data_IF_661771926235
#
_entry.id   IF_661771926235
#
_cell.length_a   1.000
_cell.length_b   1.000
_cell.length_c   1.000
_cell.angle_alpha   90.00
_cell.angle_beta   90.00
_cell.angle_gamma   90.00
#
_symmetry.space_group_name_H-M   'P 1'
#
loop_
_entity.id
_entity.type
_entity.pdbx_description
1 polymer ?
#
# COMPACT_ATOMS: atom_id res chain seq x y z
N UNK A 1 14.32 -10.20 -0.58
CA UNK A 1 12.97 -10.61 -0.35
C UNK A 1 11.78 -9.28 -0.09
N UNK A 2 10.66 -8.55 -0.19
CA UNK A 2 9.96 -7.92 -0.51
C UNK A 2 9.33 -7.57 0.38
N UNK A 3 8.76 -6.81 0.88
CA UNK A 3 8.19 -5.72 2.06
C UNK A 3 7.49 -4.25 1.76
N UNK A 4 6.16 -4.59 2.79
CA UNK A 4 5.41 -3.47 2.35
C UNK A 4 5.70 -2.65 4.20
N UNK A 5 6.20 -1.42 4.05
CA UNK A 5 6.41 -0.42 5.38
C UNK A 5 4.76 0.58 5.07
N UNK A 6 3.69 -0.35 6.00
CA UNK A 6 2.75 0.81 6.36
C UNK A 6 2.79 1.83 7.46
N UNK A 7 2.89 2.96 6.87
CA UNK A 7 2.82 4.37 7.93
C UNK A 7 1.79 4.86 8.12
N UNK A 8 1.43 4.38 9.91
CA UNK A 8 0.12 4.52 10.68
C UNK A 8 0.08 6.26 11.58
N UNK A 9 -0.33 6.63 11.77
CA UNK A 9 -0.50 7.96 12.46
C UNK A 9 -2.04 8.77 12.69
N UNK A 10 -1.93 9.34 13.55
CA UNK A 10 -3.16 10.96 13.28
C UNK A 10 -3.00 12.04 12.20
N UNK A 11 -3.64 12.48 11.93
CA UNK A 11 -3.54 13.28 10.40
C UNK A 11 -3.30 14.84 11.26
N UNK A 12 -3.60 15.38 12.52
CA UNK A 12 -3.83 16.18 12.80
C UNK A 12 -2.30 16.34 13.73
N UNK A 13 -1.75 15.18 13.90
CA UNK A 13 -1.23 14.90 15.03
C UNK A 13 0.61 15.69 14.27
N UNK A 14 0.55 16.86 13.42
CA UNK A 14 2.11 17.10 12.99
C UNK A 14 1.73 18.94 12.33
N UNK A 15 2.68 19.21 12.72
CA UNK A 15 2.74 20.72 12.36
C UNK A 15 3.13 20.86 10.62
N UNK A 16 2.51 22.22 9.80
CA UNK A 16 3.23 22.55 8.47
C UNK A 16 4.78 21.78 9.01
N UNK A 17 5.70 22.50 9.47
CA UNK A 17 6.73 22.68 9.07
C UNK A 17 7.44 21.01 9.60
N UNK A 18 7.31 20.40 10.39
CA UNK A 18 7.40 19.35 10.72
C UNK A 18 6.78 18.12 9.86
N UNK A 19 5.54 18.38 9.14
CA UNK A 19 5.03 17.61 7.85
C UNK A 19 6.12 17.68 6.52
N UNK A 20 6.67 18.99 6.27
CA UNK A 20 7.71 18.71 5.71
C UNK A 20 9.09 18.51 5.90
N UNK A 21 9.78 18.44 7.22
CA UNK A 21 10.79 18.09 7.73
C UNK A 21 10.67 16.53 7.55
N UNK A 22 9.57 15.95 7.98
CA UNK A 22 9.51 14.36 7.55
C UNK A 22 9.37 13.95 6.01
N UNK A 23 9.33 15.40 5.40
CA UNK A 23 9.09 14.65 3.57
C UNK A 23 10.44 14.53 3.79
N UNK A 24 11.11 15.81 3.73
CA UNK A 24 12.63 16.05 3.03
C UNK A 24 13.71 14.69 4.03
N UNK A 25 13.09 14.34 4.97
CA UNK A 25 13.86 13.06 5.84
C UNK A 25 13.72 11.91 5.03
N UNK A 26 12.29 11.62 4.34
CA UNK A 26 11.67 10.49 3.99
C UNK A 26 12.51 10.31 2.70
N UNK A 27 12.65 11.65 1.96
CA UNK A 27 13.17 11.68 0.42
C UNK A 27 14.53 11.01 0.83
N UNK A 28 15.33 11.72 1.67
CA UNK A 28 16.39 11.49 1.95
C UNK A 28 16.53 9.98 1.69
N UNK A 29 16.03 9.06 2.71
CA UNK A 29 16.29 7.82 2.98
C UNK A 29 15.71 6.60 2.04
N UNK A 30 15.13 7.49 1.09
CA UNK A 30 14.36 6.90 -0.09
C UNK A 30 15.76 6.87 -1.10
N UNK A 31 16.34 7.86 -1.47
CA UNK A 31 17.36 8.19 -2.24
C UNK A 31 19.09 7.43 -1.39
N UNK A 32 19.14 6.55 -0.77
CA UNK A 32 19.84 5.79 0.29
C UNK A 32 19.70 4.43 -0.53
N UNK A 33 18.28 4.53 -0.14
CA UNK A 33 17.72 2.85 -0.37
C UNK A 33 17.83 2.74 -1.92
N UNK A 34 17.55 3.77 -2.75
CA UNK A 34 17.81 3.47 -4.25
C UNK A 34 19.06 3.24 -4.61
N UNK A 35 19.91 4.14 -3.96
CA UNK A 35 21.35 3.56 -4.31
C UNK A 35 21.52 2.16 -3.96
N UNK A 36 21.21 1.94 -2.87
CA UNK A 36 21.56 0.41 -2.34
C UNK A 36 20.86 -0.62 -3.08
N UNK A 37 19.90 -0.13 -4.21
CA UNK A 37 18.76 -1.18 -4.94
C UNK A 37 17.89 -1.87 -4.33
N UNK A 38 17.52 -1.23 -2.63
CA UNK A 38 16.85 -1.47 -2.37
C UNK A 38 15.24 -1.17 -1.98
N UNK A 39 14.98 0.28 -2.44
CA UNK A 39 13.35 0.56 -2.70
C UNK A 39 13.07 0.11 -4.03
N UNK A 40 11.80 -0.13 -3.78
CA UNK A 40 10.64 -0.37 -5.39
C UNK A 40 10.18 0.83 -5.30
N UNK A 41 9.31 1.12 -4.24
CA UNK A 41 8.45 2.40 -4.14
C UNK A 41 7.78 2.27 -3.05
N UNK A 42 7.42 4.18 -3.35
CA UNK A 42 7.06 5.00 -1.54
C UNK A 42 5.83 6.08 -2.51
N UNK A 43 4.94 6.18 -1.18
CA UNK A 43 4.30 7.29 -1.47
C UNK A 43 3.62 7.76 -0.57
N UNK A 44 3.50 9.06 0.09
CA UNK A 44 2.19 9.74 1.19
C UNK A 44 1.28 9.87 0.69
N UNK A 45 -0.65 8.87 1.15
CA UNK A 45 -1.26 9.13 0.55
C UNK A 45 -2.28 10.12 1.09
N UNK A 46 -3.04 10.49 0.42
CA UNK A 46 -3.80 11.88 0.84
C UNK A 46 -4.55 11.48 1.82
N UNK A 47 -5.25 12.32 2.73
CA UNK A 47 -6.30 12.32 3.96
C UNK A 47 -7.24 11.28 3.56
N UNK A 48 -8.07 10.59 4.73
CA UNK A 48 -8.90 9.49 4.79
C UNK A 48 -10.41 10.25 3.95
N UNK A 49 -10.15 11.87 4.27
CA UNK A 49 -11.43 12.50 3.80
C UNK A 49 -11.92 12.24 2.12
N UNK A 50 -10.56 11.63 1.67
CA UNK A 50 -10.74 11.93 0.02
C UNK A 50 -10.33 10.06 0.01
N UNK A 51 -11.12 9.69 0.37
CA UNK A 51 -11.09 7.86 0.50
C UNK A 51 -12.30 7.51 -0.17
N UNK A 52 -12.37 5.93 -1.21
CA UNK A 52 -13.13 5.98 -1.57
C UNK A 52 -13.63 4.23 -1.04
N UNK A 53 -14.28 3.45 -0.49
CA UNK A 53 -14.70 2.30 -0.53
C UNK A 53 -15.26 1.17 -1.54
N UNK A 54 -15.03 0.20 -2.10
CA UNK A 54 -16.00 -0.40 -3.49
C UNK A 54 -16.39 -2.00 -2.72
N UNK A 55 -17.34 -1.99 -2.58
CA UNK A 55 -17.83 -3.56 -1.91
C UNK A 55 -18.15 -3.83 -2.97
N UNK A 56 -18.23 -5.42 -3.78
CA UNK A 56 -19.06 -6.00 -4.77
C UNK A 56 -19.78 -7.20 -3.93
N UNK A 57 -21.01 -7.23 -4.07
CA UNK A 57 -21.79 -8.48 -3.13
C UNK A 57 -22.61 -8.61 -4.27
N UNK A 58 -22.97 -10.08 -4.94
CA UNK A 58 -23.65 -10.61 -5.58
C UNK A 58 -23.91 -9.83 -6.86
N UNK A 59 -22.30 -9.41 -7.36
CA UNK A 59 -22.59 -9.24 -8.49
C UNK A 59 -22.71 -7.57 -9.09
N UNK A 60 -23.39 -6.96 -7.81
CA UNK A 60 -23.60 -5.51 -7.75
C UNK A 60 -22.54 -4.90 -7.08
N UNK A 61 -21.95 -3.50 -6.79
CA UNK A 61 -21.51 -2.52 -7.25
C UNK A 61 -21.80 -1.66 -5.85
N UNK A 62 -21.22 -1.52 -4.64
CA UNK A 62 -21.53 -0.88 -3.88
C UNK A 62 -20.48 0.27 -3.32
N UNK A 63 -20.18 1.21 -3.72
CA UNK A 63 -19.55 2.73 -3.30
C UNK A 63 -19.47 3.63 -2.20
N UNK A 64 -18.69 4.04 -1.09
CA UNK A 64 -18.87 4.71 -0.15
C UNK A 64 -17.58 5.46 0.25
N UNK A 65 -17.92 7.06 0.44
CA UNK A 65 -17.18 7.72 0.35
C UNK A 65 -16.40 7.49 2.11
N UNK A 66 -15.55 8.08 1.92
CA UNK A 66 -14.27 7.50 3.11
C UNK A 66 -13.73 6.15 3.50
N UNK A 67 -12.82 5.99 4.42
CA UNK A 67 -11.98 5.08 4.31
C UNK A 67 -12.30 3.87 4.67
N UNK A 68 -11.98 2.63 4.89
CA UNK A 68 -12.86 0.92 5.68
C UNK A 68 -13.22 0.97 6.77
N UNK A 69 -12.12 1.57 7.71
CA UNK A 69 -12.42 1.99 8.98
C UNK A 69 -12.03 3.42 9.28
N UNK A 70 -12.73 3.80 10.29
CA UNK A 70 -12.82 4.76 11.22
C UNK A 70 -12.06 4.07 11.97
N UNK A 71 -10.65 5.09 12.35
CA UNK A 71 -9.91 4.70 13.61
C UNK A 71 -9.20 6.21 13.86
N UNK A 72 -8.15 6.13 14.96
CA UNK A 72 -7.62 7.24 15.63
C UNK A 72 -6.88 7.86 14.30
N UNK A 73 -5.70 6.59 14.38
CA UNK A 73 -4.44 6.79 13.31
C UNK A 73 -4.88 5.82 12.04
N UNK A 74 -4.62 6.98 11.16
CA UNK A 74 -4.76 6.24 9.81
C UNK A 74 -3.73 5.90 9.14
N UNK A 75 -3.67 4.86 7.66
CA UNK A 75 -2.96 4.75 6.68
C UNK A 75 -2.45 5.96 6.01
N UNK A 76 -1.50 7.34 6.47
CA UNK A 76 -0.94 8.07 5.39
C UNK A 76 0.46 7.90 4.43
N UNK A 77 0.98 6.71 4.53
CA UNK A 77 1.93 6.26 3.38
C UNK A 77 2.49 4.81 3.49
N UNK A 78 3.07 4.57 2.39
CA UNK A 78 3.90 3.18 2.33
C UNK A 78 5.40 3.36 1.61
N UNK A 79 5.86 2.15 1.95
CA UNK A 79 6.67 2.21 1.08
C UNK A 79 7.12 0.70 0.89
N UNK A 80 8.04 0.09 -0.38
CA UNK A 80 8.03 -0.91 -0.72
C UNK A 80 9.23 -1.65 -1.17
N UNK A 81 9.94 -2.15 -0.42
CA UNK A 81 11.20 -2.74 -0.23
C UNK A 81 12.00 -4.12 -0.71
N UNK A 82 12.75 -4.24 -1.45
CA UNK A 82 13.36 -5.55 -1.50
C UNK A 82 14.59 -5.53 -0.52
N UNK A 83 14.57 -6.36 0.66
CA UNK A 83 15.46 -6.31 1.48
C UNK A 83 15.88 -7.80 1.92
N UNK A 84 16.88 -7.99 2.40
CA UNK A 84 17.26 -9.49 2.78
C UNK A 84 16.60 -10.08 3.93
N UNK A 85 15.71 -9.17 4.42
CA UNK A 85 15.59 -9.65 5.83
C UNK A 85 14.58 -9.09 7.00
N UNK A 86 13.56 -9.60 7.59
CA UNK A 86 12.37 -8.72 8.46
C UNK A 86 13.59 -7.80 9.08
N UNK A 87 14.52 -8.31 10.36
CA UNK A 87 15.30 -7.54 10.44
C UNK A 87 15.74 -6.15 9.99
N UNK A 88 16.50 -5.94 8.78
CA UNK A 88 16.52 -4.89 7.87
C UNK A 88 15.32 -4.44 7.55
N UNK A 89 14.30 -4.81 7.13
CA UNK A 89 12.97 -3.61 7.12
C UNK A 89 12.62 -3.23 8.29
N UNK A 90 12.58 -3.64 9.58
CA UNK A 90 12.64 -3.18 11.35
C UNK A 90 13.62 -2.26 10.62
N UNK A 91 15.02 -2.37 11.02
CA UNK A 91 15.48 -1.55 10.98
C UNK A 91 16.07 -0.03 9.95
N UNK A 92 15.27 -0.72 8.70
CA UNK A 92 14.81 1.48 8.03
C UNK A 92 13.70 1.40 8.63
N UNK A 93 12.62 0.76 8.92
CA UNK A 93 11.13 1.60 9.56
C UNK A 93 11.71 2.38 10.68
N UNK A 94 12.66 2.03 11.18
CA UNK A 94 13.13 2.54 12.57
C UNK A 94 13.68 3.98 12.35
N UNK A 95 13.81 3.86 11.06
CA UNK A 95 14.74 5.58 10.39
C UNK A 95 13.88 6.06 10.35
N UNK A 96 12.40 5.89 9.51
CA UNK A 96 11.51 6.63 9.06
C UNK A 96 11.05 7.75 10.19
N UNK A 97 11.19 8.93 9.60
CA UNK A 97 10.51 10.33 10.61
C UNK A 97 9.11 10.10 10.89
N UNK A 98 8.15 9.05 10.26
CA UNK A 98 6.87 9.35 10.80
C UNK A 98 6.69 7.85 11.93
N UNK A 99 7.69 6.83 12.65
CA UNK A 99 7.47 6.11 13.28
C UNK A 99 8.32 6.92 14.86
N UNK A 100 8.36 7.85 14.52
CA UNK A 100 8.33 8.87 15.93
C UNK A 100 6.82 9.32 16.52
N UNK A 101 6.15 9.88 15.93
CA UNK A 101 4.62 10.11 16.06
C UNK A 101 3.86 9.04 16.21
N UNK A 102 3.58 7.80 14.51
CA UNK A 102 2.90 7.18 15.26
C UNK A 102 3.29 5.79 14.93
N UNK A 103 3.69 4.94 14.05
CA UNK A 103 3.63 2.92 13.94
C UNK A 103 4.10 3.20 12.31
N UNK A 104 4.98 2.29 11.91
CA UNK A 104 5.57 1.59 11.09
C UNK A 104 5.45 -0.05 11.07
N UNK A 105 4.16 -0.59 10.43
CA UNK A 105 3.87 -2.02 10.46
C UNK A 105 4.65 -2.57 8.87
N UNK A 106 5.52 -3.38 9.94
CA UNK A 106 5.84 -4.06 8.22
C UNK A 106 5.52 -5.28 8.30
N UNK A 107 5.19 -5.70 6.58
CA UNK A 107 4.52 -7.08 6.47
C UNK A 107 5.46 -7.18 5.42
N UNK A 108 5.55 -8.90 4.95
CA UNK A 108 6.10 -9.35 3.95
C UNK A 108 4.93 -9.29 3.10
N UNK A 109 5.89 -9.21 1.67
CA UNK A 109 4.54 -9.49 0.72
C UNK A 109 4.64 -11.23 0.70
N UNK A 110 3.65 -11.81 0.01
CA UNK A 110 3.46 -12.55 -0.35
C UNK A 110 3.96 -13.19 -1.59
N UNK A 111 4.92 -14.15 -2.28
CA UNK A 111 5.40 -14.44 -3.55
C UNK A 111 4.09 -14.88 -4.40
N UNK A 112 3.88 -14.70 -5.64
CA UNK A 112 3.45 -14.72 -6.49
C UNK A 112 3.61 -16.50 -6.84
N UNK A 113 3.03 -17.56 -6.63
CA UNK A 113 3.46 -18.61 -6.92
C UNK A 113 3.19 -18.99 -8.67
N UNK A 114 4.19 -19.74 -9.05
CA UNK A 114 4.27 -20.35 -10.36
C UNK A 114 3.22 -21.00 -10.31
N UNK A 115 2.69 -20.92 -12.04
CA UNK A 115 3.43 -20.37 -13.05
C UNK A 115 2.64 -19.34 -13.08
N UNK A 116 2.27 -18.58 -12.15
CA UNK A 116 1.65 -17.17 -12.25
C UNK A 116 2.89 -15.78 -12.11
N UNK A 117 2.82 -15.31 -12.94
CA UNK A 117 4.15 -14.10 -12.79
C UNK A 117 2.94 -12.88 -13.42
N UNK A 118 3.69 -11.51 -12.47
CA UNK A 118 3.19 -9.83 -12.72
C UNK A 118 3.87 -9.63 -13.79
N UNK A 119 2.95 -8.47 -14.41
CA UNK A 119 4.06 -7.45 -15.48
C UNK A 119 5.12 -7.06 -14.65
N UNK A 120 6.74 -7.47 -15.93
CA UNK A 120 7.27 -6.80 -15.89
C UNK A 120 7.16 -5.23 -15.67
N UNK A 121 7.39 -4.41 -14.94
CA UNK A 121 7.55 -2.91 -14.94
C UNK A 121 9.19 -2.31 -14.98
N UNK A 122 9.53 -1.34 -15.63
CA UNK A 122 10.56 -1.43 -15.06
C UNK A 122 11.60 -0.80 -14.28
N UNK A 123 10.31 0.31 -13.44
CA UNK A 123 10.69 0.76 -12.07
C UNK A 123 9.02 1.20 -12.17
N UNK A 124 8.58 0.47 -10.95
CA UNK A 124 7.44 1.05 -10.45
C UNK A 124 7.40 2.13 -9.68
N UNK A 125 7.82 3.05 -10.48
CA UNK A 125 7.56 5.03 -10.52
C UNK A 125 6.15 5.12 -10.34
N UNK A 126 5.75 5.97 -9.41
CA UNK A 126 4.15 6.75 -10.25
C UNK A 126 4.92 7.83 -10.88
N UNK A 127 5.27 7.77 -12.24
CA UNK A 127 5.77 8.42 -13.30
C UNK A 127 5.79 9.99 -12.63
N UNK A 128 7.28 10.29 -12.33
CA UNK A 128 7.59 11.90 -12.45
C UNK A 128 7.50 12.69 -13.37
N UNK A 129 6.42 12.93 -13.75
CA UNK A 129 6.02 13.98 -14.96
C UNK A 129 4.93 14.13 -15.03
N UNK A 130 4.82 15.71 -15.13
CA UNK A 130 3.30 16.25 -15.39
C UNK A 130 3.18 16.17 -17.10
N UNK A 131 3.19 14.70 -17.48
CA UNK A 131 2.18 14.41 -19.01
C UNK A 131 2.10 12.99 -18.80
N UNK A 132 0.60 12.42 -18.35
CA UNK A 132 -0.04 12.64 -20.00
C UNK A 132 -1.18 12.59 -18.47
N UNK A 133 -2.22 13.38 -17.92
CA UNK A 133 -3.73 13.41 -17.50
C UNK A 133 -4.26 12.31 -17.25
N UNK A 134 -3.59 12.03 -15.84
CA UNK A 134 -3.73 10.93 -14.86
C UNK A 134 -3.51 10.99 -13.61
N UNK A 135 -3.98 10.00 -12.19
CA UNK A 135 -3.79 10.27 -11.13
C UNK A 135 -3.38 8.86 -10.40
N UNK A 136 -2.42 8.87 -9.86
CA UNK A 136 -1.94 7.76 -9.19
C UNK A 136 -2.69 7.19 -7.99
N UNK A 137 -3.25 5.76 -7.68
CA UNK A 137 -3.93 5.60 -6.69
C UNK A 137 -3.14 4.21 -6.26
N UNK A 138 -3.76 4.25 -5.03
CA UNK A 138 -3.50 2.51 -4.32
C UNK A 138 -4.78 1.97 -3.99
N UNK A 139 -5.21 0.65 -4.42
CA UNK A 139 -6.45 0.26 -3.77
C UNK A 139 -5.76 -0.73 -2.67
N UNK A 140 -5.68 -0.53 -1.43
CA UNK A 140 -5.95 -1.41 -0.18
C UNK A 140 -7.42 -2.30 -0.29
N UNK A 141 -7.03 -3.74 -0.46
CA UNK A 141 -8.19 -5.29 -0.75
C UNK A 141 -7.80 -5.51 1.01
N UNK A 142 -8.94 -5.10 2.22
CA UNK A 142 -9.17 -6.00 3.21
C UNK A 142 -10.12 -6.88 2.71
N UNK A 143 -10.39 -7.92 3.91
CA UNK A 143 -11.15 -9.10 3.99
C UNK A 143 -10.72 -9.83 5.67
N UNK A 144 -11.92 -10.38 5.72
CA UNK A 144 -11.65 -11.09 7.10
C UNK A 144 -10.16 -12.30 6.91
N UNK A 145 -10.23 -12.77 7.76
CA UNK A 145 -8.95 -13.66 7.68
C UNK A 145 -9.55 -14.97 7.39
N UNK A 146 -9.57 -15.77 6.61
CA UNK A 146 -9.91 -17.13 5.90
C UNK A 146 -11.11 -16.57 4.65
N UNK A 147 -11.41 -14.96 4.00
CA UNK A 147 -12.66 -15.27 3.63
C UNK A 147 -12.81 -16.14 2.37
N UNK A 148 -11.51 -16.30 1.69
CA UNK A 148 -11.58 -17.30 0.79
C UNK A 148 -11.15 -19.02 0.89
N UNK A 149 -11.92 -19.69 0.62
CA UNK A 149 -11.49 -21.27 0.73
C UNK A 149 -9.93 -21.91 -0.41
N UNK A 150 -9.33 -21.86 0.20
CA UNK A 150 -8.24 -22.06 -0.46
C UNK A 150 -7.68 -22.19 -1.83
N UNK A 151 -8.69 -23.15 -2.58
CA UNK A 151 -9.35 -23.61 -4.00
C UNK A 151 -10.01 -21.98 -4.90
N UNK A 152 -10.59 -21.41 -3.84
CA UNK A 152 -11.42 -20.25 -4.64
C UNK A 152 -10.00 -18.72 -4.10
N UNK A 153 -9.20 -19.29 -3.00
CA UNK A 153 -8.00 -17.93 -3.01
C UNK A 153 -7.10 -18.04 -4.25
N UNK A 154 -6.75 -19.33 -4.64
CA UNK A 154 -6.48 -19.51 -5.83
C UNK A 154 -6.59 -19.01 -7.08
N UNK A 155 -7.84 -19.43 -7.55
CA UNK A 155 -8.59 -19.13 -8.49
C UNK A 155 -8.85 -17.04 -8.26
N UNK A 156 -8.63 -16.90 -7.52
CA UNK A 156 -8.82 -15.40 -7.14
C UNK A 156 -7.29 -14.53 -7.31
N UNK A 157 -6.66 -15.08 -7.08
CA UNK A 157 -4.74 -14.65 -7.37
C UNK A 157 -4.88 -14.85 -9.12
N UNK A 158 -5.42 -15.87 -9.84
CA UNK A 158 -5.13 -15.88 -10.78
C UNK A 158 -5.59 -14.77 -11.67
N UNK A 159 -7.05 -14.68 -11.53
CA UNK A 159 -7.65 -13.80 -11.71
C UNK A 159 -7.57 -12.46 -12.01
N UNK A 160 -6.74 -12.11 -10.61
CA UNK A 160 -6.04 -10.91 -10.39
C UNK A 160 -4.75 -10.56 -10.53
N UNK A 161 -3.77 -11.77 -11.21
CA UNK A 161 -2.88 -11.52 -12.17
C UNK A 161 -3.12 -11.34 -13.19
N UNK A 162 -4.22 -11.95 -13.93
CA UNK A 162 -4.79 -11.85 -15.62
C UNK A 162 -5.10 -10.04 -15.63
N UNK A 163 -5.50 -9.92 -14.44
CA UNK A 163 -6.02 -7.96 -14.60
C UNK A 163 -4.98 -7.03 -14.34
N UNK A 164 -4.08 -7.79 -13.48
CA UNK A 164 -2.47 -7.06 -13.62
C UNK A 164 -2.10 -6.77 -15.07
N UNK A 165 -2.18 -7.58 -16.26
CA UNK A 165 -1.80 -7.96 -17.29
C UNK A 165 -2.37 -6.65 -18.56
N UNK A 166 -3.99 -6.80 -18.08
CA UNK A 166 -5.07 -6.19 -18.89
C UNK A 166 -4.35 -4.35 -18.37
N UNK A 167 -4.39 -4.32 -17.54
CA UNK A 167 -4.21 -3.04 -17.08
C UNK A 167 -2.57 -2.32 -17.36
N UNK A 168 -1.72 -3.25 -17.34
CA UNK A 168 -0.54 -3.03 -17.69
C UNK A 168 -0.59 -2.96 -19.13
N UNK A 169 -0.96 -3.89 -20.36
CA UNK A 169 -1.61 -3.82 -21.88
C UNK A 169 -2.04 -2.01 -21.99
N UNK A 170 -2.56 -1.29 -20.86
CA UNK A 170 -3.35 -0.08 -21.41
C UNK A 170 -2.42 1.18 -20.59
N UNK A 171 -1.51 0.92 -19.76
CA UNK A 171 -0.38 1.26 -18.92
C UNK A 171 -0.94 2.14 -17.97
N UNK A 172 -1.83 1.11 -17.22
CA UNK A 172 -2.16 1.45 -15.54
C UNK A 172 -2.04 1.11 -14.88
N UNK A 173 -1.01 -0.10 -15.02
CA UNK A 173 -0.43 -0.98 -13.67
C UNK A 173 0.92 -0.48 -13.51
N UNK A 174 0.90 -0.16 -12.26
CA UNK A 174 2.51 -0.11 -11.32
C UNK A 174 2.89 -0.86 -10.52
N UNK A 175 1.84 -1.48 -9.67
CA UNK A 175 2.47 -2.94 -9.09
C UNK A 175 1.09 -3.25 -8.34
N UNK A 176 1.41 -4.47 -7.86
CA UNK A 176 0.39 -4.89 -7.21
C UNK A 176 0.95 -6.74 -6.08
N UNK A 177 0.50 -6.32 -5.24
CA UNK A 177 1.14 -7.42 -4.19
C UNK A 177 -0.07 -8.18 -3.48
N UNK A 178 -0.19 -9.85 -3.10
CA UNK A 178 -0.74 -10.12 -1.76
C UNK A 178 0.22 -9.42 -0.48
N UNK A 179 -0.33 -9.29 0.60
CA UNK A 179 0.43 -9.37 1.64
C UNK A 179 0.83 -10.62 2.64
N UNK A 180 1.57 -11.16 3.42
CA UNK A 180 1.13 -12.33 4.01
C UNK A 180 0.23 -11.91 5.18
N UNK A 181 -0.06 -13.18 5.92
CA UNK A 181 -1.01 -12.79 7.00
C UNK A 181 -0.36 -12.00 8.09
N UNK A 182 -1.16 -11.53 8.49
CA UNK A 182 -1.43 -10.15 9.62
C UNK A 182 -0.27 -10.67 10.93
N UNK A 183 -0.59 -12.02 10.87
CA UNK A 183 0.37 -12.80 12.35
C UNK A 183 2.04 -12.40 12.11
N UNK A 184 2.01 -12.63 11.06
CA UNK A 184 3.28 -11.76 10.63
C UNK A 184 4.20 -10.49 10.09
N UNK A 185 3.06 -9.85 10.61
CA UNK A 185 3.42 -8.27 10.57
C UNK A 185 4.32 -8.05 12.12
N UNK A 186 5.45 -7.01 11.81
CA UNK A 186 6.04 -6.37 13.00
C UNK A 186 5.68 -4.89 12.86
N UNK A 187 5.40 -4.21 14.26
CA UNK A 187 5.23 -2.99 14.26
C UNK A 187 6.17 -2.31 15.13
N UNK A 188 6.91 -1.62 14.37
CA UNK A 188 7.83 -0.39 14.68
C UNK A 188 7.42 1.17 15.16
N UNK A 189 7.92 1.23 16.50
CA UNK A 189 8.18 2.55 17.05
C UNK A 189 9.20 3.27 17.76
N UNK A 190 8.96 4.46 17.24
CA UNK A 190 10.51 5.37 18.15
C UNK A 190 9.92 6.14 18.73
N UNK A 191 10.40 6.24 20.33
CA UNK A 191 9.77 6.49 21.34
C UNK A 191 11.02 7.01 21.97
N UNK A 192 10.99 8.01 22.49
CA UNK A 192 12.24 8.87 23.16
C UNK A 192 13.82 8.64 22.70
N UNK A 193 13.64 8.08 21.44
CA UNK A 193 15.02 7.52 20.79
C UNK A 193 15.17 6.27 20.89
N UNK A 194 14.15 5.58 21.68
CA UNK A 194 14.26 4.13 21.74
C UNK A 194 13.17 3.59 20.74
N UNK A 195 13.68 2.52 20.32
CA UNK A 195 13.28 1.15 19.44
C UNK A 195 12.52 0.72 20.12
N UNK A 196 10.93 0.23 19.41
CA UNK A 196 9.75 -0.59 20.03
C UNK A 196 9.26 -1.31 18.72
N UNK A 197 9.30 -2.87 19.12
CA UNK A 197 8.83 -3.48 18.39
C UNK A 197 7.87 -4.26 18.98
N UNK A 198 6.51 -4.39 18.27
CA UNK A 198 5.57 -5.49 18.58
C UNK A 198 5.46 -6.46 17.62
N UNK A 199 4.87 -7.73 18.19
CA UNK A 199 4.30 -8.73 16.77
C UNK A 199 2.72 -7.92 16.66
N UNK A 200 2.16 -8.89 15.63
CA UNK A 200 1.35 -8.82 15.08
C UNK A 200 0.70 -7.25 14.31
N UNK A 201 0.11 -7.29 13.05
CA UNK A 201 -0.68 -5.82 12.69
C UNK A 201 -0.65 -4.83 13.82
N UNK A 202 -1.04 -3.07 13.49
CA UNK A 202 -1.30 -2.22 13.87
C UNK A 202 -2.46 -1.97 14.33
N UNK A 203 -3.26 -2.21 12.78
CA UNK A 203 -4.83 -2.61 13.27
C UNK A 203 -5.22 -3.75 13.47
N UNK A 204 -5.62 -3.82 14.82
CA UNK A 204 -6.29 -5.02 14.82
C UNK A 204 -8.03 -5.19 15.16
N UNK A 205 -7.76 -5.18 13.35
CA UNK A 205 -9.66 -5.13 12.62
C UNK A 205 -10.11 -6.02 12.04
N UNK A 206 -11.49 -6.53 12.34
CA UNK A 206 -12.09 -7.51 11.82
C UNK A 206 -11.77 -8.01 10.16
N UNK A 207 -11.47 -7.12 9.42
CA UNK A 207 -10.91 -6.98 7.92
C UNK A 207 -9.82 -6.89 8.35
N UNK A 208 -8.84 -7.54 7.67
CA UNK A 208 -7.35 -7.11 7.59
C UNK A 208 -6.89 -6.81 6.22
N UNK A 209 -6.10 -5.97 5.99
CA UNK A 209 -4.91 -5.67 4.93
C UNK A 209 -4.48 -7.02 4.38
N UNK A 210 -5.14 -7.68 2.98
CA UNK A 210 -4.63 -8.54 2.37
C UNK A 210 -3.80 -8.56 1.18
N UNK A 211 -3.88 -7.08 0.59
CA UNK A 211 -3.09 -6.96 -0.88
C UNK A 211 -3.37 -5.64 -1.31
N UNK A 212 -2.42 -5.09 -2.58
CA UNK A 212 -2.89 -3.68 -2.92
C UNK A 212 -2.81 -4.03 -4.34
N UNK A 213 -3.43 -3.09 -5.23
CA UNK A 213 -2.71 -2.16 -6.13
C UNK A 213 -2.58 -1.36 -6.33
N UNK A 214 -1.18 -0.51 -7.35
CA UNK A 214 -0.71 0.82 -7.75
C UNK A 214 -1.37 0.59 -9.24
N UNK A 215 -2.04 1.69 -9.33
CA UNK A 215 -2.76 2.18 -10.80
C UNK A 215 -2.17 3.49 -11.25
N UNK A 216 -2.41 3.75 -11.89
CA UNK A 216 -2.19 4.85 -12.82
C UNK A 216 -3.72 4.96 -13.40
N UNK A 217 -4.73 6.05 -13.39
CA UNK A 217 -5.91 6.31 -14.17
C UNK A 217 -6.13 8.00 -14.32
N UNK A 218 -7.26 7.85 -15.18
CA UNK A 218 -7.38 9.23 -15.49
C UNK A 218 -8.03 10.30 -14.61
N UNK A 219 -9.22 9.31 -13.31
CA UNK A 219 -9.72 9.92 -12.41
C UNK A 219 -10.26 8.89 -11.16
N UNK A 220 -10.94 9.35 -10.11
CA UNK A 220 -11.18 8.63 -9.51
C UNK A 220 -12.72 7.71 -10.04
N UNK A 221 -13.12 8.14 -10.84
CA UNK A 221 -14.38 6.46 -11.69
C UNK A 221 -13.72 5.59 -12.07
N UNK A 222 -12.54 6.04 -12.95
CA UNK A 222 -11.82 5.06 -13.29
C UNK A 222 -10.87 3.91 -12.55
N UNK A 223 -10.71 4.47 -10.80
CA UNK A 223 -9.89 3.99 -10.08
C UNK A 223 -11.37 2.85 -9.50
N UNK A 224 -12.82 3.51 -9.46
CA UNK A 224 -13.58 2.74 -9.04
C UNK A 224 -13.75 1.68 -9.60
N UNK A 225 -13.81 1.77 -11.28
CA UNK A 225 -14.16 0.67 -11.89
C UNK A 225 -12.84 -0.42 -11.63
N UNK A 226 -12.01 -0.23 -11.95
CA UNK A 226 -10.84 -1.59 -11.98
C UNK A 226 -11.22 -1.89 -10.15
N UNK A 227 -11.09 -0.97 -9.25
CA UNK A 227 -11.16 -1.69 -7.97
C UNK A 227 -12.32 -2.56 -7.87
N UNK A 228 -13.57 -2.51 -8.81
CA UNK A 228 -14.58 -3.11 -8.81
C UNK A 228 -14.65 -4.85 -9.24
N UNK A 229 -13.32 -4.60 -10.48
CA UNK A 229 -13.05 -5.60 -10.77
C UNK A 229 -11.99 -6.64 -10.20
N UNK A 230 -11.04 -6.38 -9.08
CA UNK A 230 -10.47 -6.55 -8.69
C UNK A 230 -11.22 -7.97 -8.00
N UNK A 231 -10.84 -9.50 -7.49
CA UNK A 231 -11.55 -10.35 -6.81
C UNK A 231 -11.71 -10.20 -5.42
N UNK A 232 -11.04 -9.32 -4.76
CA UNK A 232 -10.84 -8.89 -3.29
C UNK A 232 -12.05 -8.05 -2.92
N UNK A 233 -12.53 -7.44 -3.68
CA UNK A 233 -13.43 -6.72 -3.64
C UNK A 233 -14.69 -7.14 -3.44
N UNK A 234 -15.08 -8.51 -4.07
CA UNK A 234 -16.18 -9.67 -4.04
C UNK A 234 -16.22 -10.23 -2.37
N UNK A 235 -15.26 -9.91 -1.87
CA UNK A 235 -15.51 -10.95 -0.35
C UNK A 235 -14.74 -10.00 0.82
N UNK A 236 -14.55 -8.93 0.43
CA UNK A 236 -13.95 -8.01 1.44
C UNK A 236 -14.62 -6.18 0.92
N UNK A 237 -13.32 -4.95 0.97
CA UNK A 237 -13.48 -3.94 0.30
C UNK A 237 -12.65 -3.30 0.05
N UNK A 238 -12.57 -2.95 -0.95
CA UNK A 238 -11.24 -2.14 -1.69
C UNK A 238 -11.18 -0.52 -1.24
N UNK A 239 -10.38 -0.53 -0.42
CA UNK A 239 -10.02 1.09 -0.16
C UNK A 239 -9.37 1.93 -1.10
N UNK A 240 -10.05 2.94 -2.33
CA UNK A 240 -8.65 3.93 -2.76
C UNK A 240 -8.78 4.72 -2.62
N UNK A 241 -6.83 5.37 -2.45
CA UNK A 241 -6.54 6.25 -1.98
C UNK A 241 -5.60 6.81 -3.26
N UNK A 242 -6.01 8.11 -3.47
CA UNK A 242 -4.94 9.28 -4.31
C UNK A 242 -3.85 9.01 -3.72
N UNK A 243 -2.32 8.79 -4.38
CA UNK A 243 -1.31 9.43 -3.70
C UNK A 243 -0.96 10.48 -4.42
N UNK A 244 -0.13 11.41 -3.93
CA UNK A 244 0.51 12.65 -4.11
C UNK A 244 1.30 12.49 -5.05
N UNK A 245 1.26 13.36 -6.21
CA UNK A 245 2.75 13.19 -7.03
C UNK A 245 3.83 13.88 -6.38
N UNK A 246 4.68 13.15 -6.25
CA UNK A 246 6.38 13.02 -5.59
C UNK A 246 6.94 13.76 -6.82
N UNK A 247 7.22 15.04 -6.73
CA UNK A 247 8.44 15.65 -7.50
C UNK A 247 9.66 14.63 -7.93
N UNK A 248 9.76 14.96 -9.32
CA UNK A 248 11.19 14.07 -10.12
C UNK A 248 11.72 14.45 -9.13
N UNK A 249 12.96 13.45 -8.88
CA UNK A 249 14.14 13.34 -8.20
C UNK A 249 14.87 13.69 -9.53
N UNK A 250 16.21 14.84 -9.47
CA UNK A 250 17.12 15.13 -10.28
C UNK A 250 18.18 14.37 -9.95
#
# INVERSE_FOLDING_TARGET
>A
MKYMLLIYGAEEGWTEQERKDCMLQSMAICDELEAEGKWIASSPLHSVSTATTVRVREGKRQVTDGPFAETTEQLGGYYILDVDSMDEAIAIASRLPPASKGAVEVRPLLPIPEPLELPDVEQAQPAATESEAGTNYIVLLYAAEGAWPPEEHAVALAESVELCHQLHAQGQYLSAAPLQAPATAKCVQVRQGGRVVSEGPFAETKEQLGGYFLIHVKDLDEAIRVAAMIPGSRRGTAEIRPLFPLPARE
#
